data_IF_872979615467
#
_entry.id   IF_872979615467
#
_cell.length_a   1.000
_cell.length_b   1.000
_cell.length_c   1.000
_cell.angle_alpha   90.00
_cell.angle_beta   90.00
_cell.angle_gamma   90.00
#
_symmetry.space_group_name_H-M   'P 1'
#
loop_
_entity.id
_entity.type
_entity.pdbx_description
1 polymer ?
#
# COMPACT_ATOMS: atom_id res chain seq x y z
N UNK A 1 -25.21 -13.82 17.65
CA UNK A 1 -24.07 -13.32 16.50
C UNK A 1 -22.69 -13.16 17.48
N UNK A 2 -21.70 -13.36 16.82
CA UNK A 2 -20.47 -13.07 17.42
C UNK A 2 -19.94 -11.61 16.48
N UNK A 3 -19.22 -10.78 17.62
CA UNK A 3 -18.95 -9.39 17.19
C UNK A 3 -17.84 -9.57 16.49
N UNK A 4 -18.34 -9.07 15.00
CA UNK A 4 -17.34 -8.40 14.14
C UNK A 4 -16.45 -7.37 14.28
N UNK A 5 -15.91 -7.38 14.88
CA UNK A 5 -15.06 -5.83 15.08
C UNK A 5 -13.60 -5.77 14.48
N UNK A 6 -12.92 -5.04 14.08
CA UNK A 6 -11.70 -4.74 13.29
C UNK A 6 -10.90 -4.31 14.26
N UNK A 7 -9.43 -5.31 14.39
CA UNK A 7 -8.63 -4.20 15.23
C UNK A 7 -7.66 -3.17 14.84
N UNK A 8 -8.19 -2.06 15.75
CA UNK A 8 -7.59 -1.11 15.29
C UNK A 8 -6.54 -1.14 14.83
N UNK A 9 -5.45 -1.93 15.59
CA UNK A 9 -3.89 -2.35 14.92
C UNK A 9 -3.73 -2.62 13.24
N UNK A 10 -4.80 -3.48 12.65
CA UNK A 10 -4.72 -3.52 11.42
C UNK A 10 -4.99 -2.37 10.45
N UNK A 11 -5.82 -1.82 10.97
CA UNK A 11 -5.38 -0.17 10.44
C UNK A 11 -4.61 -0.06 9.98
N UNK A 12 -3.72 0.29 11.04
CA UNK A 12 -2.44 0.98 11.69
C UNK A 12 -1.80 0.39 10.28
N UNK A 13 -1.51 -1.06 11.00
CA UNK A 13 -1.00 -2.20 9.74
C UNK A 13 -0.67 -1.57 7.87
N UNK A 14 -1.89 -1.41 7.65
CA UNK A 14 -2.17 -1.03 6.37
C UNK A 14 -1.49 0.25 6.23
N UNK A 15 -2.09 1.28 6.94
CA UNK A 15 -0.88 2.26 6.55
C UNK A 15 0.12 2.39 6.47
N UNK A 16 1.14 1.86 7.33
CA UNK A 16 1.95 1.45 7.35
C UNK A 16 2.82 0.65 6.21
N UNK A 17 1.92 -0.52 5.97
CA UNK A 17 2.60 -0.85 4.54
C UNK A 17 2.47 0.03 3.39
N UNK A 18 1.64 0.98 3.33
CA UNK A 18 1.64 1.98 1.75
C UNK A 18 2.85 2.98 1.89
N UNK A 19 2.80 3.13 3.41
CA UNK A 19 4.11 4.06 3.85
C UNK A 19 5.45 3.59 3.21
N UNK A 20 5.59 2.47 3.47
CA UNK A 20 7.05 1.55 3.19
C UNK A 20 6.78 1.38 2.00
N UNK A 21 5.76 1.04 1.22
CA UNK A 21 5.37 1.14 -0.11
C UNK A 21 6.31 2.55 -1.19
N UNK A 22 5.36 3.78 -0.37
CA UNK A 22 6.50 5.02 -0.55
C UNK A 22 8.00 5.27 -0.63
N UNK A 23 7.94 4.91 0.81
CA UNK A 23 9.70 4.90 0.91
C UNK A 23 10.40 3.92 0.15
N UNK A 24 9.96 3.19 -0.14
CA UNK A 24 10.97 2.12 -1.10
C UNK A 24 11.14 2.40 -2.66
N UNK A 25 10.05 3.56 -3.10
CA UNK A 25 9.84 4.11 -4.52
C UNK A 25 10.89 5.37 -4.13
N UNK A 26 10.83 5.78 -3.13
CA UNK A 26 11.72 6.72 -3.00
C UNK A 26 13.39 6.79 -2.93
N UNK A 27 13.68 5.24 -2.00
CA UNK A 27 14.41 4.93 -2.06
C UNK A 27 15.35 4.65 -3.24
N UNK A 28 14.69 3.67 -4.27
CA UNK A 28 14.86 3.10 -5.76
C UNK A 28 15.06 4.36 -6.47
N UNK A 29 14.35 5.55 -6.64
CA UNK A 29 14.77 7.16 -7.09
C UNK A 29 16.13 7.20 -6.48
N UNK A 30 16.39 7.62 -5.70
CA UNK A 30 17.71 8.16 -5.08
C UNK A 30 18.97 7.31 -5.82
N UNK A 31 18.62 5.87 -5.36
CA UNK A 31 19.85 4.93 -6.04
C UNK A 31 19.77 5.03 -7.55
N UNK A 32 19.09 4.95 -8.52
CA UNK A 32 18.83 4.81 -9.98
C UNK A 32 19.90 5.56 -10.77
N UNK A 33 20.19 6.70 -10.84
CA UNK A 33 21.30 7.07 -11.57
C UNK A 33 22.73 6.56 -10.94
N UNK A 34 23.17 5.89 -9.39
CA UNK A 34 24.54 5.67 -9.35
C UNK A 34 24.28 3.83 -9.94
N UNK A 35 23.04 3.26 -9.70
CA UNK A 35 23.16 2.01 -10.78
C UNK A 35 23.43 2.13 -12.35
N UNK A 36 22.83 2.80 -12.82
CA UNK A 36 22.52 3.26 -14.19
C UNK A 36 23.79 4.21 -15.21
N UNK A 37 24.89 4.67 -13.85
CA UNK A 37 25.52 5.67 -14.51
C UNK A 37 26.72 5.25 -14.44
N UNK A 38 27.08 4.05 -14.45
CA UNK A 38 28.98 3.36 -14.14
C UNK A 38 29.31 3.46 -15.47
N UNK A 39 30.54 3.83 -15.26
CA UNK A 39 31.59 3.85 -16.33
C UNK A 39 32.79 2.65 -16.25
N UNK A 40 32.84 2.45 -17.39
CA UNK A 40 34.07 1.22 -17.27
C UNK A 40 34.84 1.56 -16.56
N UNK A 41 35.43 0.67 -16.14
CA UNK A 41 36.76 0.43 -14.61
C UNK A 41 37.96 1.01 -15.64
N UNK A 42 38.05 0.58 -17.11
CA UNK A 42 39.15 0.20 -17.72
C UNK A 42 38.57 0.45 -19.70
N UNK A 43 40.00 0.69 -19.96
CA UNK A 43 38.96 0.88 -21.56
C UNK A 43 39.41 -0.31 -22.28
N UNK A 44 39.17 -2.05 -21.26
CA UNK A 44 39.21 -2.88 -22.02
C UNK A 44 37.43 -3.05 -22.18
N UNK A 45 37.23 -4.46 -23.53
CA UNK A 45 35.88 -4.84 -23.57
C UNK A 45 35.86 -5.50 -22.30
N UNK A 46 36.13 -6.44 -21.79
CA UNK A 46 35.93 -6.76 -20.43
C UNK A 46 34.93 -5.77 -20.11
N UNK A 47 35.35 -4.83 -19.36
CA UNK A 47 35.26 -3.32 -18.46
C UNK A 47 33.84 -3.33 -19.16
N UNK A 48 33.75 -2.84 -20.34
CA UNK A 48 32.50 -2.30 -21.14
C UNK A 48 31.34 -3.02 -21.12
N UNK A 49 31.35 -4.24 -21.14
CA UNK A 49 30.42 -5.56 -20.83
C UNK A 49 30.12 -5.65 -19.71
N UNK A 50 31.04 -5.36 -18.81
CA UNK A 50 30.45 -5.45 -17.46
C UNK A 50 29.46 -4.23 -16.65
N UNK A 51 30.10 -3.36 -17.39
CA UNK A 51 28.82 -1.90 -17.21
C UNK A 51 27.70 -1.99 -18.01
N UNK A 52 27.58 -2.56 -19.49
CA UNK A 52 26.61 -2.90 -20.09
C UNK A 52 25.31 -3.78 -19.54
N UNK A 53 26.14 -5.06 -18.61
CA UNK A 53 25.52 -6.32 -17.92
C UNK A 53 24.27 -5.07 -16.70
N UNK A 54 25.77 -5.17 -15.84
CA UNK A 54 25.35 -4.28 -14.56
C UNK A 54 24.34 -3.33 -14.74
N UNK A 55 24.09 -2.40 -16.06
CA UNK A 55 23.17 -1.94 -16.13
C UNK A 55 22.21 -1.72 -16.74
N UNK A 56 21.82 -3.10 -17.64
CA UNK A 56 20.99 -3.60 -17.74
C UNK A 56 20.12 -4.54 -16.98
N UNK A 57 20.82 -5.38 -15.93
CA UNK A 57 20.03 -5.63 -14.24
C UNK A 57 19.85 -4.54 -13.40
N UNK A 58 20.20 -3.66 -13.31
CA UNK A 58 20.02 -2.06 -12.79
C UNK A 58 18.67 -1.97 -12.95
N UNK A 59 18.37 -1.66 -14.04
CA UNK A 59 17.14 -1.36 -14.93
C UNK A 59 16.07 -2.40 -14.72
N UNK A 60 16.33 -3.46 -14.69
CA UNK A 60 14.78 -4.84 -14.27
C UNK A 60 14.78 -4.65 -13.21
N UNK A 61 15.92 -4.35 -12.12
CA UNK A 61 15.69 -4.00 -10.52
C UNK A 61 14.78 -3.32 -10.17
N UNK A 62 15.02 -1.90 -10.97
CA UNK A 62 14.50 -0.55 -10.56
C UNK A 62 12.83 -1.16 -11.25
N UNK A 63 12.64 -1.71 -12.35
CA UNK A 63 11.11 -2.08 -12.94
C UNK A 63 11.08 -3.10 -11.68
N UNK A 64 11.01 -3.99 -11.49
CA UNK A 64 11.04 -4.74 -10.32
C UNK A 64 10.71 -4.44 -8.91
N UNK A 65 11.30 -3.37 -8.14
CA UNK A 65 11.01 -2.92 -7.19
C UNK A 65 9.57 -1.67 -7.23
N UNK A 66 9.75 -1.25 -8.23
CA UNK A 66 8.25 -0.28 -8.65
C UNK A 66 7.03 -1.13 -8.73
N UNK A 67 6.86 -2.23 -9.73
CA UNK A 67 5.91 -3.13 -9.53
C UNK A 67 5.68 -3.49 -7.74
N UNK A 68 6.71 -4.18 -7.07
CA UNK A 68 6.63 -4.11 -5.74
C UNK A 68 5.82 -3.67 -4.85
N UNK A 69 6.55 -2.14 -4.83
CA UNK A 69 5.70 -1.22 -4.52
C UNK A 69 4.62 -0.93 -4.80
N UNK A 70 4.02 -0.89 -6.23
CA UNK A 70 2.71 -0.55 -6.34
C UNK A 70 1.75 -2.15 -5.84
N UNK A 71 2.26 -3.17 -5.47
CA UNK A 71 1.79 -4.04 -5.35
C UNK A 71 1.43 -3.68 -3.61
N UNK A 72 2.28 -3.53 -2.73
CA UNK A 72 2.40 -2.99 -1.57
C UNK A 72 0.95 -1.81 -1.46
N UNK A 73 1.62 -0.66 -2.04
CA UNK A 73 0.16 0.00 -2.01
C UNK A 73 -0.78 -0.10 -2.31
N UNK A 74 -1.51 -1.09 -3.27
CA UNK A 74 -3.00 -1.45 -3.27
C UNK A 74 -3.14 -2.93 -2.24
N UNK A 75 -2.27 -3.31 -1.20
CA UNK A 75 -2.52 -4.04 -0.22
C UNK A 75 -3.13 -3.03 0.99
N UNK A 76 -2.10 -2.26 1.41
CA UNK A 76 -2.33 -1.35 2.02
C UNK A 76 -3.54 -0.25 2.25
N UNK A 77 -4.20 -0.25 1.12
CA UNK A 77 -5.00 0.63 0.09
C UNK A 77 -6.83 -0.80 1.27
N UNK A 78 -6.14 -1.68 0.39
CA UNK A 78 -7.16 -3.20 0.70
C UNK A 78 -7.46 -3.31 2.51
N UNK A 79 -6.25 -3.14 3.02
CA UNK A 79 -6.71 -2.89 4.63
C UNK A 79 -7.16 -2.16 4.92
N UNK A 80 -7.33 -0.83 4.60
CA UNK A 80 -7.90 0.24 5.17
C UNK A 80 -9.63 0.52 4.53
N UNK A 81 -9.88 -0.25 3.17
CA UNK A 81 -10.71 -0.31 3.24
C UNK A 81 -11.79 -1.44 3.87
N UNK A 82 -10.96 -2.94 4.16
CA UNK A 82 -11.48 -3.48 5.08
C UNK A 82 -12.12 -3.18 6.49
N UNK A 83 -11.29 -2.33 7.00
CA UNK A 83 -10.92 -1.49 8.24
C UNK A 83 -12.53 -0.78 8.42
N UNK A 84 -12.46 -0.14 7.18
CA UNK A 84 -13.60 1.14 7.07
C UNK A 84 -14.69 -0.01 7.14
N UNK A 85 -14.43 -0.80 6.28
CA UNK A 85 -16.32 -1.67 6.03
C UNK A 85 -16.42 -2.80 7.38
N UNK A 86 -15.31 -3.00 8.44
CA UNK A 86 -16.15 -3.39 9.58
C UNK A 86 -16.68 -2.10 10.63
N UNK A 87 -15.95 -0.86 10.54
CA UNK A 87 -16.10 0.25 11.51
C UNK A 87 -17.66 0.50 10.40
N UNK A 88 -18.44 0.63 10.17
CA UNK A 88 -19.21 1.20 9.23
C UNK A 88 -20.37 0.17 9.58
N UNK A 89 -20.54 -1.22 9.02
CA UNK A 89 -21.03 -2.16 10.35
C UNK A 89 -21.32 -1.80 11.84
N UNK A 90 -20.25 -1.97 12.34
CA UNK A 90 -20.20 -1.57 13.82
C UNK A 90 -20.90 -0.59 14.32
N UNK A 91 -20.59 0.68 13.29
CA UNK A 91 -21.72 2.06 13.84
C UNK A 91 -22.89 1.51 13.52
N UNK A 92 -23.66 0.97 12.28
CA UNK A 92 -24.96 0.65 11.99
C UNK A 92 -26.09 -0.24 13.31
N UNK A 93 -24.85 -1.48 13.27
CA UNK A 93 -25.26 -2.04 14.34
C UNK A 93 -25.34 -1.47 15.52
N UNK A 94 -24.85 -0.85 16.29
CA UNK A 94 -24.79 0.35 17.62
C UNK A 94 -26.06 1.38 16.93
N UNK A 95 -26.27 2.12 15.95
CA UNK A 95 -27.57 2.55 15.69
C UNK A 95 -28.86 1.73 16.23
N UNK A 96 -28.62 0.79 15.39
CA UNK A 96 -30.19 0.25 15.74
C UNK A 96 -30.28 -0.05 17.41
N UNK A 97 -28.90 -0.91 17.55
CA UNK A 97 -29.34 -1.30 19.29
C UNK A 97 -30.01 -0.28 20.31
N UNK A 98 -29.51 1.08 19.97
CA UNK A 98 -29.84 1.90 20.78
C UNK A 98 -31.01 2.87 20.52
N UNK A 99 -31.90 2.19 19.53
CA UNK A 99 -33.27 2.46 19.52
C UNK A 99 -33.36 3.90 18.37
N UNK A 100 -32.18 4.45 18.12
CA UNK A 100 -32.08 5.59 17.60
C UNK A 100 -32.58 5.62 16.07
N UNK A 101 -32.39 4.60 15.41
CA UNK A 101 -32.74 3.88 13.94
C UNK A 101 -34.67 3.52 13.86
N UNK A 102 -35.28 3.20 14.76
CA UNK A 102 -36.34 2.61 15.06
C UNK A 102 -36.98 3.89 15.48
N UNK A 103 -36.87 5.21 15.59
CA UNK A 103 -37.45 6.09 16.44
C UNK A 103 -37.85 7.22 14.95
N UNK A 104 -36.31 6.84 14.35
CA UNK A 104 -36.18 7.59 12.89
C UNK A 104 -37.19 7.19 12.22
N UNK A 105 -37.48 5.60 11.78
CA UNK A 105 -38.47 4.63 10.84
C UNK A 105 -39.83 5.49 11.03
N UNK A 106 -40.33 5.19 12.65
CA UNK A 106 -41.83 5.36 12.98
C UNK A 106 -42.36 6.86 12.89
N UNK A 107 -40.99 7.69 12.78
CA UNK A 107 -40.97 9.82 12.23
C UNK A 107 -41.51 9.33 10.60
N UNK A 108 -40.88 8.43 9.85
CA UNK A 108 -41.49 9.15 8.96
C UNK A 108 -42.87 8.44 8.22
N UNK A 109 -43.71 7.26 8.72
CA UNK A 109 -44.62 6.52 8.76
C UNK A 109 -45.98 7.65 9.37
N UNK A 110 -45.52 8.54 10.03
CA UNK A 110 -46.19 9.11 10.49
C UNK A 110 -46.83 10.42 10.10
N UNK A 111 -46.34 10.37 8.93
CA UNK A 111 -46.55 12.26 8.00
C UNK A 111 -47.79 12.12 6.85
#
# INVERSE_FOLDING_TARGET
MQSMSIDPAAADIGAQVADNASQGLQAAATASTSLTSLLPAGADEVSAQAVAAFTAEATQLLALNQAAQQELQRAGAAFADIARMYTEVDAAAATNLTGAGLLSDLRVVGA
#
